data_IF_018877902035
#
_entry.id   IF_018877902035
#
_cell.length_a   1.000
_cell.length_b   1.000
_cell.length_c   1.000
_cell.angle_alpha   90.00
_cell.angle_beta   90.00
_cell.angle_gamma   90.00
#
_symmetry.space_group_name_H-M   'P 1'
#
loop_
_entity.id
_entity.type
_entity.pdbx_description
1 polymer ?
#
# COMPACT_ATOMS: atom_id res chain seq x y z
N UNK A 1 -11.44 55.59 -4.34
CA UNK A 1 -12.04 54.51 -2.99
C UNK A 1 -12.05 53.18 -3.76
N UNK A 2 -11.50 52.57 -5.05
CA UNK A 2 -11.63 51.67 -5.67
C UNK A 2 -10.29 50.77 -6.11
N UNK A 3 -9.52 51.50 -5.74
CA UNK A 3 -7.97 50.97 -5.94
C UNK A 3 -7.67 50.36 -5.19
N UNK A 4 -7.65 50.44 -3.77
CA UNK A 4 -7.76 49.58 -2.39
C UNK A 4 -8.21 48.21 -2.46
N UNK A 5 -9.58 48.07 -3.16
CA UNK A 5 -10.24 46.79 -2.95
C UNK A 5 -9.75 45.89 -4.15
N UNK A 6 -8.94 46.61 -5.26
CA UNK A 6 -8.16 45.92 -5.87
C UNK A 6 -6.72 45.13 -5.74
N UNK A 7 -6.16 46.11 -4.68
CA UNK A 7 -5.02 46.05 -4.10
C UNK A 7 -5.47 44.92 -3.19
N UNK A 8 -6.55 44.88 -2.76
CA UNK A 8 -6.72 43.36 -1.37
C UNK A 8 -6.86 42.62 -2.05
N UNK A 9 -7.87 42.44 -3.33
CA UNK A 9 -8.08 41.08 -4.01
C UNK A 9 -7.02 40.46 -4.80
N UNK A 10 -5.96 40.88 -4.93
CA UNK A 10 -4.82 40.51 -5.39
C UNK A 10 -3.53 40.42 -4.37
N UNK A 11 -3.32 40.51 -3.35
CA UNK A 11 -2.88 40.39 -2.53
C UNK A 11 -3.16 38.67 -1.60
N UNK A 12 -5.14 38.63 -1.91
CA UNK A 12 -5.51 37.45 -1.64
C UNK A 12 -5.15 35.71 -2.22
N UNK A 13 -4.85 36.33 -3.76
CA UNK A 13 -4.38 35.63 -4.76
C UNK A 13 -2.83 34.79 -4.61
N UNK A 14 -1.72 35.53 -3.87
CA UNK A 14 -0.77 34.81 -3.36
C UNK A 14 -0.39 34.30 -2.69
N UNK A 15 -1.64 33.23 -2.12
CA UNK A 15 -1.25 31.73 -1.64
C UNK A 15 -1.86 30.82 -2.43
N UNK A 16 -1.72 31.05 -3.86
CA UNK A 16 -1.50 29.95 -4.50
C UNK A 16 -0.53 28.67 -4.68
N UNK A 17 -0.57 27.84 -3.50
CA UNK A 17 0.37 26.73 -3.47
C UNK A 17 0.68 26.46 -4.96
N UNK A 18 1.86 26.42 -5.25
CA UNK A 18 2.48 26.29 -6.38
C UNK A 18 2.35 24.37 -5.89
N UNK A 19 1.99 23.55 -5.32
CA UNK A 19 1.81 22.40 -4.96
C UNK A 19 1.37 21.66 -6.52
N UNK A 20 2.25 20.84 -6.59
CA UNK A 20 2.26 19.89 -7.90
C UNK A 20 0.71 19.28 -7.69
N UNK A 21 -0.08 19.39 -9.05
CA UNK A 21 -1.27 19.78 -8.62
C UNK A 21 -1.54 17.85 -9.21
N UNK A 22 -1.01 16.74 -8.63
CA UNK A 22 -1.07 15.28 -8.93
C UNK A 22 -2.63 14.89 -9.05
N UNK A 23 -2.08 14.37 -11.07
CA UNK A 23 -3.47 14.49 -11.71
C UNK A 23 -4.03 13.15 -10.72
N UNK A 24 -5.45 13.18 -10.90
CA UNK A 24 -6.44 12.27 -10.04
C UNK A 24 -6.39 10.74 -11.63
N UNK A 25 -5.64 9.77 -10.43
CA UNK A 25 -5.24 8.64 -10.83
C UNK A 25 -7.17 7.56 -10.56
N UNK A 26 -7.62 7.93 -9.90
CA UNK A 26 -8.60 6.95 -9.43
C UNK A 26 -9.43 6.11 -10.51
N UNK A 27 -9.71 7.08 -11.53
CA UNK A 27 -10.44 6.23 -12.80
C UNK A 27 -9.75 4.93 -12.89
N UNK A 28 -8.65 5.55 -13.56
CA UNK A 28 -7.62 4.32 -13.79
C UNK A 28 -7.26 2.98 -12.71
N UNK A 29 -7.37 3.20 -11.73
CA UNK A 29 -7.49 2.12 -10.54
C UNK A 29 -8.52 1.55 -10.47
N UNK A 30 -9.96 2.69 -10.77
CA UNK A 30 -10.91 1.57 -10.71
C UNK A 30 -11.62 0.82 -12.25
N UNK A 31 -10.70 1.06 -12.94
CA UNK A 31 -11.08 0.01 -14.19
C UNK A 31 -10.06 -1.00 -14.00
N UNK A 32 -9.01 -0.82 -13.31
CA UNK A 32 -8.22 -1.94 -13.14
C UNK A 32 -8.82 -3.11 -11.86
N UNK A 33 -9.38 -2.19 -10.95
CA UNK A 33 -9.18 -2.92 -10.37
C UNK A 33 -10.90 -3.86 -10.69
N UNK A 34 -12.19 -2.84 -11.12
CA UNK A 34 -12.98 -3.58 -11.86
C UNK A 34 -12.84 -4.54 -13.14
N UNK A 35 -12.02 -4.20 -13.68
CA UNK A 35 -11.75 -5.73 -14.87
C UNK A 35 -12.19 -7.02 -14.66
N UNK A 36 -12.78 -7.49 -15.42
CA UNK A 36 -13.48 -9.14 -15.13
C UNK A 36 -12.74 -9.91 -16.01
N UNK A 37 -11.77 -10.11 -14.91
CA UNK A 37 -10.56 -10.95 -15.32
C UNK A 37 -10.20 -12.42 -14.71
N UNK A 38 -11.56 -12.86 -13.64
CA UNK A 38 -11.77 -13.76 -12.62
C UNK A 38 -10.17 -13.83 -11.44
N UNK A 39 -9.56 -12.60 -11.30
CA UNK A 39 -8.33 -12.53 -10.66
C UNK A 39 -9.49 -11.71 -9.18
N UNK A 40 -8.94 -12.58 -7.91
CA UNK A 40 -9.10 -12.01 -6.47
C UNK A 40 -8.64 -10.66 -6.13
N UNK A 41 -8.92 -9.91 -5.76
CA UNK A 41 -8.23 -8.87 -5.40
C UNK A 41 -7.66 -8.56 -4.44
N UNK A 42 -6.92 -9.30 -4.06
CA UNK A 42 -5.54 -9.39 -3.33
C UNK A 42 -4.41 -9.61 -4.65
N UNK A 43 -4.55 -10.03 -5.61
CA UNK A 43 -3.59 -10.29 -6.78
C UNK A 43 -4.14 -9.61 -8.34
N UNK A 44 -5.00 -8.48 -8.04
CA UNK A 44 -5.59 -7.46 -9.15
C UNK A 44 -4.97 -6.77 -9.46
N UNK A 45 -3.57 -6.45 -8.64
CA UNK A 45 -2.48 -5.43 -9.27
C UNK A 45 -1.49 -6.05 -9.44
N UNK A 46 -1.59 -7.21 -10.15
CA UNK A 46 -0.85 -7.96 -11.00
C UNK A 46 1.04 -8.44 -10.44
N UNK A 47 1.52 -8.49 -11.10
CA UNK A 47 2.75 -9.46 -10.40
C UNK A 47 3.39 -9.10 -9.33
N UNK A 48 3.72 -7.61 -9.04
CA UNK A 48 3.53 -7.12 -7.23
C UNK A 48 2.89 -7.66 -6.43
N UNK A 49 2.05 -8.30 -6.73
CA UNK A 49 0.80 -8.85 -5.36
C UNK A 49 1.27 -10.48 -5.20
N UNK A 50 1.45 -10.94 -6.51
CA UNK A 50 1.70 -12.41 -6.39
C UNK A 50 3.37 -12.65 -6.08
N UNK A 51 4.16 -11.67 -6.05
CA UNK A 51 5.48 -11.53 -5.53
C UNK A 51 5.55 -11.53 -3.81
N UNK A 52 4.78 -10.24 -3.09
CA UNK A 52 4.40 -10.58 -2.17
C UNK A 52 3.81 -11.65 -1.24
N UNK A 53 2.69 -11.82 -1.94
CA UNK A 53 2.24 -12.81 -1.20
C UNK A 53 2.54 -14.51 -1.44
N UNK A 54 3.67 -14.43 -2.25
CA UNK A 54 4.51 -15.77 -1.88
C UNK A 54 5.26 -15.50 -1.00
N UNK A 55 6.20 -14.20 -1.24
CA UNK A 55 7.00 -14.31 0.09
C UNK A 55 6.71 -14.32 1.14
N UNK A 56 5.20 -13.81 1.48
CA UNK A 56 4.51 -13.74 2.85
C UNK A 56 4.41 -15.29 3.23
N UNK A 57 3.84 -15.84 2.33
CA UNK A 57 4.06 -17.33 2.34
C UNK A 57 4.89 -18.25 3.11
N UNK A 58 6.00 -17.69 2.14
CA UNK A 58 7.61 -18.49 2.55
C UNK A 58 7.47 -18.44 4.12
N UNK A 59 7.79 -17.15 4.43
CA UNK A 59 8.31 -16.28 5.08
C UNK A 59 7.44 -17.11 6.75
N UNK A 60 5.84 -17.12 6.51
CA UNK A 60 4.99 -17.79 7.47
C UNK A 60 5.41 -18.86 7.76
N UNK A 61 5.18 -19.80 6.80
CA UNK A 61 5.82 -20.98 6.69
C UNK A 61 6.80 -21.07 7.22
N UNK A 62 8.06 -20.95 7.44
CA UNK A 62 9.11 -21.37 7.57
C UNK A 62 9.32 -21.05 9.13
N UNK A 63 8.73 -19.53 9.38
CA UNK A 63 8.27 -19.42 10.79
C UNK A 63 7.59 -20.39 11.94
N UNK A 64 6.57 -21.18 11.01
CA UNK A 64 5.68 -21.90 11.89
C UNK A 64 6.64 -23.29 12.44
N UNK A 65 7.47 -23.70 10.82
CA UNK A 65 7.75 -24.87 10.91
C UNK A 65 9.18 -24.87 11.90
N UNK A 66 9.53 -23.36 12.29
CA UNK A 66 10.70 -22.88 13.07
C UNK A 66 10.38 -23.41 14.31
N UNK A 67 9.55 -22.62 14.81
CA UNK A 67 8.64 -22.52 16.20
C UNK A 67 8.09 -24.23 16.21
N UNK A 68 8.28 -25.06 15.20
CA UNK A 68 7.65 -26.79 15.93
C UNK A 68 8.80 -26.96 16.44
N UNK A 69 9.79 -26.92 15.68
CA UNK A 69 11.20 -27.51 15.97
C UNK A 69 11.86 -27.09 17.15
N UNK A 70 11.52 -26.00 17.93
CA UNK A 70 11.57 -24.95 19.16
C UNK A 70 10.97 -26.07 20.31
N UNK A 71 10.18 -25.86 19.57
CA UNK A 71 8.63 -26.93 20.46
C UNK A 71 9.51 -28.44 20.86
N UNK A 72 9.37 -28.90 19.57
CA UNK A 72 9.93 -30.41 19.73
C UNK A 72 11.35 -30.47 20.86
N UNK A 73 12.41 -29.57 20.04
CA UNK A 73 13.17 -29.24 21.18
C UNK A 73 13.99 -29.22 22.85
N UNK A 74 12.27 -28.30 22.97
CA UNK A 74 11.78 -28.21 24.21
C UNK A 74 11.38 -29.29 24.76
N UNK A 75 10.53 -30.26 24.07
CA UNK A 75 9.79 -31.28 24.61
C UNK A 75 10.59 -32.48 25.21
N UNK A 76 11.50 -32.52 24.38
CA UNK A 76 12.79 -33.69 24.44
C UNK A 76 13.10 -33.84 25.51
N UNK A 77 13.05 -34.93 26.36
CA UNK A 77 13.48 -35.08 28.10
C UNK A 77 15.33 -35.27 27.53
N UNK A 78 16.04 -34.69 27.93
CA UNK A 78 17.46 -35.06 27.89
C UNK A 78 17.94 -36.07 29.15
N UNK A 79 18.39 -37.08 28.73
CA UNK A 79 18.85 -38.08 29.54
C UNK A 79 20.29 -37.75 29.66
N UNK A 80 20.81 -37.20 30.76
CA UNK A 80 21.99 -37.07 31.47
C UNK A 80 22.73 -38.77 31.32
#
# INVERSE_FOLDING_TARGET
MRSLLVTRLQSLRCFTTSGRQMENKVPEYQKLFQADNDLPVHLKGGMSDMVMYRVTMIIGTVGISYALYGIYELGKIKKH
#
